data_IF_728530891534
#
_entry.id   IF_728530891534
#
_cell.length_a   1.000
_cell.length_b   1.000
_cell.length_c   1.000
_cell.angle_alpha   90.00
_cell.angle_beta   90.00
_cell.angle_gamma   90.00
#
_symmetry.space_group_name_H-M   'P 1'
#
loop_
_entity.id
_entity.type
_entity.pdbx_description
1 polymer ?
#
# COMPACT_ATOMS: atom_id res chain seq x y z
N UNK A 1 -56.00 8.47 -32.18
CA UNK A 1 -55.15 9.37 -32.47
C UNK A 1 -53.74 9.01 -31.45
N UNK A 2 -52.92 8.71 -31.37
CA UNK A 2 -51.65 8.34 -29.55
C UNK A 2 -51.30 9.69 -28.93
N UNK A 3 -51.40 10.12 -27.99
CA UNK A 3 -50.80 11.94 -27.46
C UNK A 3 -49.50 11.51 -27.63
N UNK A 4 -49.21 12.91 -28.53
CA UNK A 4 -47.34 13.52 -29.11
C UNK A 4 -46.96 13.53 -27.56
N UNK A 5 -45.99 12.76 -27.27
CA UNK A 5 -45.16 13.10 -26.49
C UNK A 5 -44.54 14.32 -26.36
N UNK A 6 -44.80 14.92 -25.51
CA UNK A 6 -44.51 16.59 -25.29
C UNK A 6 -42.21 16.58 -24.86
N UNK A 7 -42.04 17.08 -25.83
CA UNK A 7 -40.83 17.95 -26.34
C UNK A 7 -39.93 17.82 -24.86
N UNK A 8 -40.34 18.10 -23.68
CA UNK A 8 -39.92 18.20 -22.47
C UNK A 8 -39.31 16.99 -21.62
N UNK A 9 -40.10 15.92 -21.77
CA UNK A 9 -39.93 14.70 -21.55
C UNK A 9 -39.07 13.83 -22.49
N UNK A 10 -38.51 14.37 -23.38
CA UNK A 10 -37.57 13.95 -24.45
C UNK A 10 -36.29 14.46 -24.44
N UNK A 11 -36.15 15.66 -24.15
CA UNK A 11 -35.09 16.50 -23.51
C UNK A 11 -34.53 16.05 -22.37
N UNK A 12 -35.42 15.56 -21.18
CA UNK A 12 -35.11 15.36 -19.82
C UNK A 12 -34.62 14.07 -19.86
N UNK A 13 -34.96 12.50 -20.48
CA UNK A 13 -34.61 11.65 -20.94
C UNK A 13 -33.25 11.76 -21.49
N UNK A 14 -32.85 12.74 -22.82
CA UNK A 14 -31.89 12.61 -23.43
C UNK A 14 -30.63 13.13 -22.17
N UNK A 15 -31.07 14.13 -21.35
CA UNK A 15 -29.83 15.29 -20.54
C UNK A 15 -29.31 13.79 -19.38
N UNK A 16 -30.72 12.71 -18.92
CA UNK A 16 -30.56 11.35 -17.92
C UNK A 16 -29.40 10.76 -18.83
N UNK A 17 -29.69 10.27 -19.59
CA UNK A 17 -28.60 9.41 -20.69
C UNK A 17 -27.41 9.83 -21.26
N UNK A 18 -27.26 11.14 -20.98
CA UNK A 18 -26.15 12.14 -21.35
C UNK A 18 -25.12 11.98 -19.57
N UNK A 19 -25.84 12.27 -18.83
CA UNK A 19 -25.19 11.87 -17.32
C UNK A 19 -24.79 10.90 -17.08
N UNK A 20 -25.59 9.55 -17.70
CA UNK A 20 -25.09 8.48 -17.56
C UNK A 20 -24.32 7.57 -18.23
N UNK A 21 -24.05 8.55 -19.60
CA UNK A 21 -22.80 8.32 -20.29
C UNK A 21 -22.17 9.04 -20.03
N UNK A 22 -22.18 10.12 -18.98
CA UNK A 22 -20.69 10.98 -18.51
C UNK A 22 -20.17 10.33 -16.87
N UNK A 23 -21.08 9.49 -16.25
CA UNK A 23 -20.39 9.09 -15.31
C UNK A 23 -20.07 7.63 -15.96
N UNK A 24 -20.80 6.88 -16.80
CA UNK A 24 -20.04 5.65 -17.42
C UNK A 24 -18.32 6.08 -17.93
N UNK A 25 -18.17 7.22 -18.47
CA UNK A 25 -16.80 7.48 -18.46
C UNK A 25 -16.46 8.73 -17.80
N UNK A 26 -16.29 8.53 -16.50
CA UNK A 26 -15.69 8.60 -15.28
C UNK A 26 -14.97 7.26 -15.67
N UNK A 27 -13.56 7.44 -15.14
CA UNK A 27 -12.86 6.34 -14.78
C UNK A 27 -12.82 6.20 -13.68
N UNK A 28 -13.11 5.83 -12.64
CA UNK A 28 -12.92 5.97 -10.61
C UNK A 28 -11.46 6.03 -10.67
N UNK A 29 -10.95 4.53 -11.60
CA UNK A 29 -9.61 4.33 -10.82
C UNK A 29 -8.48 5.69 -11.67
N UNK A 30 -8.62 6.49 -12.14
CA UNK A 30 -8.15 7.09 -12.99
C UNK A 30 -8.06 8.37 -12.04
N UNK A 31 -9.12 8.52 -11.60
CA UNK A 31 -9.21 9.71 -10.41
C UNK A 31 -8.84 9.15 -9.16
N UNK A 32 -8.66 8.42 -8.72
CA UNK A 32 -7.95 7.71 -7.73
C UNK A 32 -6.43 7.76 -7.73
N UNK A 33 -6.00 7.37 -8.86
CA UNK A 33 -4.49 7.51 -9.04
C UNK A 33 -3.75 8.95 -9.31
N UNK A 34 -4.47 9.84 -9.23
CA UNK A 34 -4.30 11.60 -8.38
C UNK A 34 -4.53 11.44 -7.22
N UNK A 35 -4.67 10.95 -6.12
CA UNK A 35 -4.46 11.01 -5.23
C UNK A 35 -3.20 10.68 -4.42
N UNK A 36 -2.55 11.78 -3.61
CA UNK A 36 -1.05 11.56 -3.67
C UNK A 36 -1.20 10.58 -2.61
N UNK A 37 -0.29 10.18 -2.84
CA UNK A 37 0.24 8.83 -1.96
C UNK A 37 1.63 8.21 -1.30
N UNK A 38 2.69 9.42 -2.18
CA UNK A 38 4.13 9.37 -1.53
C UNK A 38 3.73 11.09 -0.55
N UNK A 39 4.58 10.77 0.01
CA UNK A 39 5.65 12.39 1.08
C UNK A 39 6.98 12.14 0.64
N UNK A 40 7.22 13.87 0.34
CA UNK A 40 8.73 13.97 0.40
C UNK A 40 9.81 13.64 1.51
N UNK A 41 9.29 14.05 3.17
CA UNK A 41 9.41 13.69 4.18
C UNK A 41 10.47 12.68 4.29
N UNK A 42 12.03 12.42 4.58
CA UNK A 42 12.46 11.25 4.63
C UNK A 42 12.03 10.42 5.84
N UNK A 43 11.71 9.13 5.85
CA UNK A 43 12.11 7.76 6.74
C UNK A 43 12.41 8.01 7.79
N UNK A 44 12.71 8.80 8.48
CA UNK A 44 13.06 9.11 9.90
C UNK A 44 11.94 9.25 11.09
N UNK A 45 12.23 8.25 11.89
CA UNK A 45 11.55 7.66 13.10
C UNK A 45 10.02 7.83 13.26
N UNK A 46 9.11 7.41 13.98
CA UNK A 46 8.00 7.07 13.98
C UNK A 46 6.43 7.74 12.72
N UNK A 47 6.05 7.16 11.56
CA UNK A 47 4.98 7.96 11.30
C UNK A 47 3.60 8.71 12.08
N UNK A 48 3.36 9.41 11.65
CA UNK A 48 2.01 9.94 12.39
C UNK A 48 0.67 8.44 12.61
N UNK A 49 0.06 8.97 13.10
CA UNK A 49 -1.03 7.94 13.26
C UNK A 49 -2.64 8.68 13.78
N UNK A 50 -2.80 9.57 13.27
CA UNK A 50 -4.38 10.95 13.32
C UNK A 50 -5.07 9.61 11.89
N UNK A 51 -6.13 9.93 12.28
CA UNK A 51 -7.02 9.43 11.40
C UNK A 51 -6.69 9.63 9.94
N UNK A 52 -6.66 11.29 9.63
CA UNK A 52 -6.51 11.50 8.24
C UNK A 52 -5.39 10.92 8.08
N UNK A 53 -4.18 10.66 8.38
CA UNK A 53 -3.37 9.97 8.01
C UNK A 53 -3.82 8.57 7.79
N UNK A 54 -4.29 7.73 7.98
CA UNK A 54 -4.98 6.48 7.95
C UNK A 54 -5.99 6.40 6.80
N UNK A 55 -6.78 7.44 6.66
CA UNK A 55 -7.75 7.82 5.44
C UNK A 55 -6.72 7.74 4.41
N UNK A 56 -5.71 8.64 4.32
CA UNK A 56 -4.84 9.35 3.53
C UNK A 56 -3.26 8.95 3.51
N UNK A 57 -3.11 7.62 3.79
CA UNK A 57 -1.38 7.14 3.84
C UNK A 57 -0.92 7.31 2.69
N UNK A 58 0.42 7.81 3.30
CA UNK A 58 1.37 8.58 2.15
C UNK A 58 2.93 7.64 2.80
N UNK A 59 3.50 7.09 1.65
CA UNK A 59 5.04 6.32 2.29
C UNK A 59 5.40 8.05 2.20
N UNK A 60 6.52 7.83 2.92
CA UNK A 60 7.58 8.27 2.97
C UNK A 60 8.92 7.98 2.58
N UNK A 61 9.72 9.38 1.87
CA UNK A 61 10.85 8.84 1.09
C UNK A 61 12.08 8.22 1.88
N UNK A 62 12.84 7.14 1.33
CA UNK A 62 13.93 6.59 1.29
C UNK A 62 14.64 7.63 1.73
N UNK A 63 15.60 6.90 2.78
CA UNK A 63 16.63 7.88 3.49
C UNK A 63 18.04 8.10 2.60
N UNK A 64 18.33 6.94 2.43
CA UNK A 64 19.52 6.40 1.83
C UNK A 64 19.78 7.23 0.76
N UNK A 65 21.32 7.29 0.32
CA UNK A 65 21.73 8.29 -0.85
C UNK A 65 21.89 6.96 -1.69
N UNK A 66 21.06 7.60 -3.15
CA UNK A 66 20.56 6.88 -3.95
C UNK A 66 21.66 6.70 -5.17
N UNK A 67 22.79 6.89 -5.01
CA UNK A 67 24.09 7.81 -6.01
C UNK A 67 25.07 6.52 -5.33
N UNK A 68 24.80 6.46 -4.13
CA UNK A 68 26.02 4.89 -3.59
C UNK A 68 24.75 3.52 -3.45
N UNK A 69 23.61 3.41 -4.40
CA UNK A 69 23.02 2.09 -4.72
C UNK A 69 24.10 1.62 -5.42
N UNK A 70 24.20 0.09 -5.50
CA UNK A 70 24.95 -0.88 -6.32
C UNK A 70 23.33 -1.79 -6.42
N UNK A 71 23.51 -2.35 -7.77
CA UNK A 71 22.21 -3.72 -7.93
C UNK A 71 23.70 -5.11 -8.03
N UNK A 72 23.01 -5.90 -7.37
CA UNK A 72 23.86 -7.16 -7.14
C UNK A 72 23.12 -7.77 -7.88
N UNK A 73 21.55 -8.76 -8.22
CA UNK A 73 21.02 -9.38 -8.28
C UNK A 73 20.16 -9.61 -9.03
N UNK A 74 19.26 -9.74 -9.54
CA UNK A 74 17.84 -9.78 -9.68
C UNK A 74 17.09 -11.20 -9.24
N UNK A 75 15.75 -10.76 -8.41
CA UNK A 75 15.19 -11.52 -7.94
C UNK A 75 13.89 -12.15 -8.36
N UNK A 76 13.43 -11.11 -9.41
CA UNK A 76 12.55 -11.38 -10.53
C UNK A 76 11.39 -10.57 -10.13
N UNK A 77 9.79 -10.94 -11.13
CA UNK A 77 9.74 -9.61 -11.59
C UNK A 77 8.02 -10.70 -12.04
N UNK A 78 6.92 -9.93 -11.92
CA UNK A 78 5.76 -10.32 -12.15
C UNK A 78 5.06 -8.76 -13.02
N UNK A 79 3.35 -8.44 -13.11
CA UNK A 79 2.51 -7.76 -13.33
C UNK A 79 2.83 -6.52 -12.79
N UNK A 80 3.31 -5.95 -11.95
CA UNK A 80 3.34 -5.03 -11.41
C UNK A 80 4.84 -4.62 -11.24
N UNK A 81 5.87 -5.32 -11.39
CA UNK A 81 7.42 -4.68 -11.46
C UNK A 81 8.22 -5.53 -11.29
N UNK A 82 9.51 -5.36 -10.80
CA UNK A 82 10.36 -6.08 -11.11
C UNK A 82 11.73 -5.98 -9.55
N UNK A 83 11.83 -6.86 -9.33
CA UNK A 83 12.91 -7.29 -8.04
C UNK A 83 14.31 -6.94 -8.18
N UNK A 84 15.15 -6.33 -7.39
CA UNK A 84 16.11 -6.49 -7.51
C UNK A 84 16.98 -6.60 -5.68
N UNK A 85 18.22 -7.42 -5.82
CA UNK A 85 18.46 -7.01 -4.51
C UNK A 85 19.90 -6.29 -4.93
N UNK A 86 19.67 -5.53 -3.70
CA UNK A 86 20.77 -4.16 -4.53
C UNK A 86 21.86 -3.72 -2.52
N UNK A 87 23.07 -3.29 -2.44
CA UNK A 87 23.34 -2.22 -1.56
C UNK A 87 23.81 -1.25 -1.48
N UNK A 88 24.14 -0.33 -0.71
CA UNK A 88 24.16 0.85 -0.38
C UNK A 88 25.56 1.11 -0.32
N UNK A 89 26.70 2.29 -0.69
CA UNK A 89 27.75 2.22 0.03
C UNK A 89 28.74 0.83 -0.94
N UNK A 90 29.28 1.88 -1.90
CA UNK A 90 30.41 1.29 -2.93
C UNK A 90 31.55 0.25 -2.05
N UNK A 91 32.22 0.95 -1.30
CA UNK A 91 33.19 -0.06 -0.28
C UNK A 91 32.81 -0.21 1.04
N UNK A 92 33.66 -0.95 1.58
CA UNK A 92 32.96 -1.30 3.20
C UNK A 92 33.41 -0.16 4.03
N UNK A 93 32.23 -0.02 5.06
CA UNK A 93 31.31 -0.89 5.52
C UNK A 93 29.98 -0.64 4.67
N UNK A 94 29.39 -1.59 3.45
CA UNK A 94 28.47 -1.14 2.76
C UNK A 94 26.93 -1.68 3.91
N UNK A 95 26.04 -0.97 3.66
CA UNK A 95 24.55 -1.28 3.83
C UNK A 95 23.77 -2.12 3.01
N UNK A 96 23.49 -3.06 3.60
CA UNK A 96 22.12 -3.79 2.90
C UNK A 96 22.82 -5.54 3.20
N UNK A 97 22.23 -6.47 2.57
CA UNK A 97 21.43 -6.39 1.35
C UNK A 97 20.03 -6.16 1.55
N UNK A 98 19.20 -5.76 0.29
CA UNK A 98 18.22 -4.98 0.56
C UNK A 98 17.34 -5.51 -1.15
N UNK A 99 15.99 -5.63 -0.51
CA UNK A 99 15.16 -5.68 -1.88
C UNK A 99 14.26 -4.33 -2.41
N UNK A 100 15.16 -4.06 -3.73
CA UNK A 100 14.30 -2.89 -4.73
C UNK A 100 13.40 -3.41 -5.75
N UNK A 101 11.64 -3.15 -5.46
CA UNK A 101 10.70 -3.46 -6.32
C UNK A 101 10.74 -1.91 -6.77
N UNK A 102 10.89 -1.97 -8.42
CA UNK A 102 11.01 -0.87 -9.77
C UNK A 102 9.34 -1.41 -10.15
N UNK A 103 8.34 -0.44 -10.21
CA UNK A 103 7.22 -0.57 -10.91
C UNK A 103 7.43 -0.75 -12.18
N UNK A 104 6.60 -1.11 -13.31
CA UNK A 104 6.91 -0.57 -14.66
C UNK A 104 5.51 0.37 -14.87
N UNK A 105 4.62 0.70 -14.25
CA UNK A 105 4.11 2.19 -14.67
C UNK A 105 4.67 3.35 -13.88
N UNK A 106 5.16 4.07 -14.86
CA UNK A 106 5.68 5.40 -14.20
C UNK A 106 5.01 6.69 -14.20
N UNK A 107 3.38 6.30 -14.73
CA UNK A 107 2.31 7.03 -14.59
C UNK A 107 1.39 6.17 -14.77
N UNK A 108 0.19 6.70 -14.00
CA UNK A 108 -1.27 5.76 -14.06
C UNK A 108 -1.91 5.52 -15.24
N UNK A 109 -1.50 4.55 -15.78
CA UNK A 109 -1.98 3.44 -17.29
C UNK A 109 -3.19 3.65 -16.74
N UNK A 110 -4.15 3.83 -18.66
CA UNK A 110 -5.47 3.77 -18.97
C UNK A 110 -5.45 2.18 -19.12
N UNK A 111 -5.30 1.42 -18.00
CA UNK A 111 -5.54 -0.37 -17.55
C UNK A 111 -6.81 -0.50 -16.64
N UNK A 112 -7.74 -1.33 -16.80
CA UNK A 112 -8.62 -1.27 -15.66
C UNK A 112 -9.08 -1.96 -14.24
N UNK A 113 -7.67 -1.44 -13.97
CA UNK A 113 -7.71 -2.49 -12.56
C UNK A 113 -6.44 -1.33 -11.39
N UNK A 114 -5.90 -1.41 -11.47
CA UNK A 114 -5.52 -0.48 -10.71
C UNK A 114 -3.64 0.02 -11.02
N UNK A 115 -3.63 1.24 -10.03
CA UNK A 115 -1.97 1.91 -9.83
C UNK A 115 -1.47 1.14 -8.92
N UNK A 116 -0.23 0.57 -9.53
CA UNK A 116 0.08 -0.39 -8.64
C UNK A 116 1.27 0.06 -7.72
N UNK A 117 2.21 1.18 -8.02
CA UNK A 117 2.62 1.98 -6.96
C UNK A 117 1.82 2.71 -6.05
N UNK A 118 0.97 3.30 -6.54
CA UNK A 118 -0.28 3.81 -5.09
C UNK A 118 -0.35 2.49 -3.99
N UNK A 119 -1.04 1.75 -4.93
CA UNK A 119 -1.56 0.88 -3.22
C UNK A 119 -0.81 0.02 -2.87
N UNK A 120 0.87 -0.05 -3.35
CA UNK A 120 1.89 -0.60 -2.56
C UNK A 120 2.54 0.38 -1.69
N UNK A 121 2.60 1.64 -2.01
CA UNK A 121 3.23 2.79 -1.50
C UNK A 121 1.60 2.78 -0.24
N UNK A 122 0.98 2.63 -0.20
CA UNK A 122 -0.56 2.71 1.04
C UNK A 122 -0.47 1.85 1.64
N UNK A 123 -0.16 0.48 1.11
CA UNK A 123 -0.09 -0.65 1.99
C UNK A 123 1.07 -0.76 3.02
N UNK A 124 2.19 -0.81 2.22
CA UNK A 124 3.42 -0.08 2.88
C UNK A 124 2.89 0.86 3.84
N UNK A 125 2.80 1.85 3.65
CA UNK A 125 2.20 3.04 4.68
C UNK A 125 1.56 2.97 6.05
N UNK A 126 0.64 2.30 5.25
CA UNK A 126 -0.33 1.81 7.07
C UNK A 126 0.19 0.37 7.25
N UNK A 127 0.96 -0.24 7.11
CA UNK A 127 1.66 -1.14 8.04
C UNK A 127 2.85 -0.77 8.90
N UNK A 128 3.02 0.50 8.32
CA UNK A 128 4.17 1.04 9.49
C UNK A 128 3.37 1.94 10.60
N UNK A 129 2.69 2.62 10.19
CA UNK A 129 1.02 3.34 10.99
C UNK A 129 0.78 2.38 11.87
N UNK A 130 0.35 1.07 11.67
CA UNK A 130 0.09 -0.20 12.14
C UNK A 130 0.88 -0.56 12.92
N UNK A 131 2.57 -0.45 13.03
CA UNK A 131 3.32 -0.93 13.58
C UNK A 131 3.12 -0.03 14.96
N UNK A 132 3.94 1.15 14.03
CA UNK A 132 3.91 2.64 15.19
C UNK A 132 2.61 2.38 16.20
N UNK A 133 1.09 2.32 15.58
CA UNK A 133 0.09 2.35 17.00
C UNK A 133 -0.02 1.48 17.73
N UNK A 134 0.32 0.03 17.26
CA UNK A 134 0.64 -0.78 18.29
C UNK A 134 1.93 -0.53 19.59
N UNK A 135 2.93 -0.25 19.00
CA UNK A 135 4.38 0.28 19.89
C UNK A 135 3.86 1.16 20.96
N UNK A 136 3.25 2.25 20.85
CA UNK A 136 2.59 3.21 20.96
C UNK A 136 1.50 2.72 22.32
N UNK A 137 0.75 2.12 21.55
CA UNK A 137 -0.47 1.70 22.50
C UNK A 137 -0.23 0.72 23.60
N UNK A 138 0.99 0.04 23.70
CA UNK A 138 1.12 -0.89 24.49
C UNK A 138 2.41 -0.15 25.28
N UNK A 139 3.20 0.80 24.65
CA UNK A 139 3.75 2.11 26.03
C UNK A 139 2.60 2.85 27.18
N UNK A 140 1.69 2.95 26.72
CA UNK A 140 0.64 3.53 27.20
C UNK A 140 -0.29 2.33 28.07
N UNK A 141 0.03 1.27 28.21
CA UNK A 141 -0.62 -0.18 29.00
C UNK A 141 -2.16 0.04 28.01
N UNK A 142 -2.27 0.44 27.10
CA UNK A 142 -3.71 0.20 26.21
C UNK A 142 -4.36 -0.32 25.15
N UNK A 143 -4.13 -1.78 24.67
CA UNK A 143 -4.06 -2.35 23.62
C UNK A 143 -5.26 -1.64 22.84
N UNK A 144 -4.87 -2.02 21.76
CA UNK A 144 -5.96 -1.61 20.12
C UNK A 144 -7.08 -2.66 20.42
N UNK A 145 -8.05 -2.26 20.46
CA UNK A 145 -9.56 -2.71 20.55
C UNK A 145 -9.95 -3.03 18.89
N UNK A 146 -10.04 -3.80 18.19
CA UNK A 146 -11.06 -4.33 17.20
C UNK A 146 -12.15 -5.54 17.17
N UNK A 147 -12.85 -5.55 16.52
CA UNK A 147 -14.32 -6.95 16.08
C UNK A 147 -13.38 -7.91 16.02
N UNK A 148 -13.63 -8.60 16.82
CA UNK A 148 -13.05 -10.39 16.53
C UNK A 148 -13.90 -10.87 15.27
N UNK A 149 -14.82 -10.18 15.08
CA UNK A 149 -15.40 -11.64 13.61
C UNK A 149 -15.73 -10.61 12.76
N UNK A 150 -15.09 -9.67 12.18
CA UNK A 150 -15.21 -8.51 10.65
C UNK A 150 -15.66 -9.64 9.73
N UNK A 151 -17.38 -8.94 8.96
CA UNK A 151 -17.81 -9.95 8.09
C UNK A 151 -18.46 -9.23 7.08
N UNK A 152 -18.24 -7.32 7.21
CA UNK A 152 -18.39 -6.52 6.48
C UNK A 152 -17.66 -5.64 5.80
N UNK A 153 -17.45 -4.98 4.87
CA UNK A 153 -16.91 -3.47 4.89
C UNK A 153 -16.46 -3.00 5.75
N UNK A 154 -17.82 -2.46 6.63
CA UNK A 154 -17.80 -1.31 7.59
C UNK A 154 -17.19 -2.21 8.90
N UNK A 155 -17.18 -3.07 9.00
CA UNK A 155 -16.30 -3.85 10.27
C UNK A 155 -14.80 -3.96 9.67
N UNK A 156 -14.19 -3.81 8.52
CA UNK A 156 -13.00 -3.79 8.17
C UNK A 156 -12.42 -2.58 8.56
N UNK A 157 -13.62 -0.93 7.85
CA UNK A 157 -13.04 0.07 8.01
C UNK A 157 -13.01 0.78 9.29
N UNK A 158 -14.42 0.27 10.41
CA UNK A 158 -13.94 0.37 11.60
C UNK A 158 -13.12 -0.86 12.36
N UNK A 159 -12.38 -1.61 11.79
CA UNK A 159 -11.35 -2.28 12.48
C UNK A 159 -9.83 -0.85 12.06
N UNK A 160 -9.67 -0.92 11.08
CA UNK A 160 -8.49 0.13 10.35
C UNK A 160 -8.28 1.17 10.86
N UNK A 161 -9.86 2.25 11.15
CA UNK A 161 -9.94 3.34 12.26
C UNK A 161 -9.23 3.14 13.47
N UNK A 162 -9.43 1.77 14.33
CA UNK A 162 -9.07 1.53 15.48
C UNK A 162 -7.95 1.89 15.82
N UNK A 163 -6.93 1.63 14.51
CA UNK A 163 -5.66 2.21 14.87
C UNK A 163 -5.42 3.79 14.81
N UNK A 164 -6.05 4.43 15.18
CA UNK A 164 -6.02 5.97 14.65
C UNK A 164 -5.48 6.24 16.53
N UNK A 165 -5.14 7.66 16.48
CA UNK A 165 -5.36 8.31 17.87
C UNK A 165 -6.48 8.56 18.39
N UNK A 166 -7.08 9.03 17.49
CA UNK A 166 -8.50 9.49 17.94
C UNK A 166 -9.19 7.68 18.12
N UNK A 167 -9.57 7.09 17.40
CA UNK A 167 -10.05 6.05 18.14
C UNK A 167 -9.56 5.16 19.82
N UNK A 168 -7.97 5.18 19.29
CA UNK A 168 -7.56 4.76 21.17
C UNK A 168 -7.70 5.64 22.09
N UNK A 169 -7.74 6.76 21.87
CA UNK A 169 -8.13 7.35 22.59
C UNK A 169 -9.78 7.68 23.15
N UNK A 170 -11.00 7.40 22.77
CA UNK A 170 -12.01 7.18 22.58
C UNK A 170 -12.07 5.62 23.50
N UNK A 171 -11.62 4.95 22.72
CA UNK A 171 -11.20 3.46 23.49
C UNK A 171 -11.22 3.32 24.99
N UNK A 172 -10.95 4.56 25.54
CA UNK A 172 -10.27 4.33 27.27
C UNK A 172 -11.71 3.81 28.09
N UNK A 173 -11.30 3.02 28.88
CA UNK A 173 -12.14 2.54 30.08
C UNK A 173 -12.32 3.82 30.65
N UNK A 174 -13.97 3.84 31.60
CA UNK A 174 -13.84 5.03 32.69
C UNK A 174 -13.22 4.56 33.55
N UNK A 175 -12.93 5.51 34.36
CA UNK A 175 -11.76 5.62 35.34
C UNK A 175 -12.96 4.31 36.63
N UNK A 176 -14.07 4.24 36.59
CA UNK A 176 -15.01 3.39 37.73
C UNK A 176 -14.78 2.34 37.06
N UNK A 177 -14.69 1.87 35.79
CA UNK A 177 -14.68 0.10 35.21
C UNK A 177 -13.11 -0.52 36.12
N UNK A 178 -12.90 -0.52 36.93
CA UNK A 178 -11.32 -1.20 37.44
C UNK A 178 -11.62 -2.70 36.79
N UNK A 179 -12.25 -2.79 36.10
CA UNK A 179 -12.28 -4.73 35.26
C UNK A 179 -11.62 -4.58 34.21
N UNK A 180 -10.34 -5.08 33.79
CA UNK A 180 -9.62 -5.55 32.28
C UNK A 180 -10.61 -6.59 31.85
N UNK A 181 -12.10 -6.43 31.29
CA UNK A 181 -12.72 -7.43 30.94
C UNK A 181 -12.52 -6.79 29.43
N UNK A 182 -12.45 -7.06 28.58
CA UNK A 182 -12.68 -6.96 27.10
C UNK A 182 -14.26 -6.89 26.74
N UNK A 183 -14.54 -5.87 25.95
CA UNK A 183 -16.02 -6.17 25.60
C UNK A 183 -16.07 -7.16 25.11
N UNK A 184 -17.38 -8.07 25.08
CA UNK A 184 -17.92 -8.64 24.40
C UNK A 184 -17.72 -8.78 22.86
N UNK A 185 -17.47 -9.53 22.14
CA UNK A 185 -16.98 -9.12 20.81
C UNK A 185 -16.01 -8.43 20.26
N UNK A 186 -15.08 -7.89 21.04
CA UNK A 186 -13.60 -7.23 20.73
C UNK A 186 -12.89 -8.11 20.91
N UNK A 187 -11.87 -7.57 20.41
CA UNK A 187 -10.14 -8.59 20.79
C UNK A 187 -9.07 -7.43 20.68
N UNK A 188 -8.27 -8.11 21.25
CA UNK A 188 -6.99 -7.26 21.99
C UNK A 188 -6.24 -7.20 20.60
N UNK A 189 -5.34 -6.33 19.97
CA UNK A 189 -4.09 -6.45 19.19
C UNK A 189 -3.05 -5.72 20.18
N UNK A 190 -2.32 -6.29 20.82
CA UNK A 190 -1.18 -5.67 21.58
C UNK A 190 0.38 -6.32 21.10
N UNK A 191 0.00 -6.77 19.79
CA UNK A 191 1.71 -7.14 19.00
C UNK A 191 1.38 -7.53 17.70
N UNK A 192 2.36 -6.98 16.52
CA UNK A 192 2.08 -7.12 15.61
C UNK A 192 3.15 -8.36 14.80
N UNK A 193 2.72 -9.36 13.72
CA UNK A 193 3.27 -10.10 13.67
C UNK A 193 4.78 -9.52 12.63
N UNK A 194 5.80 -10.22 12.88
CA UNK A 194 7.10 -9.70 12.03
C UNK A 194 6.73 -9.40 10.69
N UNK A 195 6.34 -8.42 10.43
CA UNK A 195 6.37 -7.78 8.51
C UNK A 195 7.93 -7.52 8.14
N UNK A 196 8.00 -7.55 6.57
CA UNK A 196 8.98 -6.94 6.07
C UNK A 196 9.54 -5.52 6.25
N UNK A 197 10.61 -5.12 6.81
CA UNK A 197 10.80 -3.55 6.72
C UNK A 197 10.68 -3.28 5.41
N UNK A 198 9.90 -1.69 5.40
CA UNK A 198 10.04 -0.99 4.57
C UNK A 198 10.67 0.05 4.43
N UNK A 199 12.02 0.53 3.55
CA UNK A 199 12.73 1.61 4.26
C UNK A 199 12.16 2.49 3.13
N UNK A 200 11.28 3.14 2.56
CA UNK A 200 10.47 3.87 1.68
C UNK A 200 10.38 3.83 0.54
N UNK A 201 10.33 5.12 -0.21
CA UNK A 201 10.01 5.04 -2.19
C UNK A 201 10.71 5.97 -2.71
N UNK A 202 11.93 6.01 -3.78
CA UNK A 202 12.40 6.80 -3.83
C UNK A 202 12.11 6.51 -5.85
N UNK A 203 12.90 7.34 -6.34
CA UNK A 203 12.94 7.54 -8.52
C UNK A 203 13.93 6.73 -8.82
N UNK A 204 13.64 6.08 -9.48
CA UNK A 204 14.96 5.41 -10.44
C UNK A 204 14.89 5.97 -11.86
N UNK A 205 15.33 6.46 -12.85
CA UNK A 205 16.03 7.37 -14.05
C UNK A 205 15.89 5.83 -14.95
N UNK A 206 15.14 5.58 -15.80
CA UNK A 206 15.38 4.21 -16.79
C UNK A 206 16.85 4.42 -17.40
N UNK A 207 17.60 5.25 -17.37
CA UNK A 207 19.16 5.25 -18.31
C UNK A 207 19.86 4.39 -17.11
N UNK A 208 19.83 4.00 -15.78
CA UNK A 208 20.41 3.40 -14.76
C UNK A 208 20.60 1.97 -15.38
N UNK A 209 18.69 1.64 -15.92
CA UNK A 209 18.94 0.01 -16.23
C UNK A 209 19.99 -0.10 -17.49
N UNK A 210 20.43 0.79 -18.40
CA UNK A 210 21.31 0.28 -19.46
C UNK A 210 22.96 0.40 -19.10
N UNK A 211 23.15 0.80 -18.05
CA UNK A 211 24.76 0.60 -17.77
C UNK A 211 24.82 -0.20 -17.01
N UNK A 212 23.68 -0.89 -16.75
CA UNK A 212 24.06 -1.99 -15.59
C UNK A 212 24.73 -3.35 -16.60
N UNK A 213 24.98 -4.20 -15.81
CA UNK A 213 25.39 -5.44 -16.95
C UNK A 213 24.42 -6.51 -16.77
N UNK A 214 24.55 -7.14 -18.23
CA UNK A 214 24.17 -7.91 -18.82
C UNK A 214 22.81 -9.04 -17.88
N UNK A 215 23.99 -9.17 -16.63
CA UNK A 215 23.53 -10.07 -15.99
C UNK A 215 22.51 -10.20 -14.87
N UNK A 216 22.40 -8.80 -14.60
CA UNK A 216 21.22 -7.47 -13.28
C UNK A 216 20.59 -6.44 -14.76
N UNK A 217 20.20 -6.14 -15.61
CA UNK A 217 19.67 -5.46 -16.53
C UNK A 217 18.55 -6.35 -16.20
N UNK A 218 17.45 -5.43 -16.61
CA UNK A 218 15.72 -6.10 -17.05
C UNK A 218 15.91 -6.51 -17.57
N UNK A 219 15.02 -7.86 -17.98
CA UNK A 219 14.25 -8.70 -18.55
C UNK A 219 13.06 -7.85 -20.04
N UNK A 220 12.73 -8.14 -20.80
CA UNK A 220 11.51 -7.89 -21.41
C UNK A 220 10.61 -8.86 -20.27
N UNK A 221 9.81 -8.35 -19.80
CA UNK A 221 8.85 -9.33 -18.93
C UNK A 221 7.52 -9.77 -20.06
N UNK A 222 7.28 -10.90 -20.18
CA UNK A 222 5.78 -11.45 -20.59
C UNK A 222 5.00 -11.94 -19.47
N UNK A 223 4.19 -10.86 -19.03
CA UNK A 223 3.33 -11.21 -18.24
C UNK A 223 1.69 -12.26 -18.62
N UNK A 224 1.29 -11.90 -19.98
CA UNK A 224 0.71 -12.72 -20.24
C UNK A 224 0.88 -12.82 -22.05
N UNK A 225 0.37 -13.56 -23.06
CA UNK A 225 0.35 -13.33 -24.05
C UNK A 225 0.42 -11.88 -25.08
N UNK A 226 -0.65 -11.30 -24.28
CA UNK A 226 -0.59 -9.65 -24.99
C UNK A 226 0.19 -8.27 -24.01
N UNK A 227 0.46 -8.68 -23.22
CA UNK A 227 0.93 -7.71 -21.78
C UNK A 227 2.33 -7.96 -21.78
N UNK A 228 3.07 -7.10 -22.53
CA UNK A 228 4.52 -6.95 -22.43
C UNK A 228 4.77 -5.70 -21.47
N UNK A 229 6.15 -6.00 -20.87
CA UNK A 229 6.37 -4.88 -19.74
C UNK A 229 7.91 -5.07 -19.96
N UNK A 230 8.40 -3.36 -19.87
CA UNK A 230 9.92 -3.06 -19.72
C UNK A 230 9.77 -1.94 -19.30
N UNK A 231 11.28 -1.51 -18.91
CA UNK A 231 11.74 -0.11 -18.43
C UNK A 231 12.63 0.64 -19.73
N UNK A 232 11.82 1.83 -19.83
CA UNK A 232 12.07 2.88 -20.78
C UNK A 232 13.42 3.59 -19.91
N UNK A 233 14.28 3.92 -21.01
CA UNK A 233 15.42 4.78 -20.67
C UNK A 233 15.17 5.99 -20.21
N UNK A 234 14.26 6.78 -20.97
CA UNK A 234 14.25 8.29 -20.68
C UNK A 234 12.45 8.57 -20.02
N UNK A 235 12.55 7.86 -18.74
CA UNK A 235 11.42 7.44 -17.64
C UNK A 235 12.31 7.39 -16.60
N UNK A 236 11.04 7.92 -14.97
CA UNK A 236 11.26 7.86 -14.10
C UNK A 236 10.53 6.66 -13.95
N UNK A 237 11.05 5.98 -13.02
CA UNK A 237 9.87 5.16 -12.40
C UNK A 237 9.79 5.20 -10.69
N UNK A 238 8.90 5.26 -10.09
CA UNK A 238 8.75 4.61 -8.58
C UNK A 238 9.14 3.68 -8.31
N UNK A 239 10.11 2.91 -7.25
CA UNK A 239 10.25 2.05 -6.44
C UNK A 239 10.07 2.39 -5.30
N UNK A 240 10.25 1.17 -4.48
CA UNK A 240 10.00 1.45 -3.06
C UNK A 240 11.38 -0.06 -2.33
N UNK A 241 12.05 0.13 -1.59
CA UNK A 241 13.14 -0.44 -0.87
C UNK A 241 12.46 -1.17 0.30
N UNK A 242 12.76 -2.22 0.21
CA UNK A 242 12.52 -3.16 1.30
C UNK A 242 13.96 -4.50 2.43
N UNK A 243 13.93 -4.84 3.23
CA UNK A 243 14.11 -5.52 3.93
C UNK A 243 13.99 -6.52 2.84
N UNK A 244 15.52 -7.57 2.77
CA UNK A 244 16.01 -8.59 2.19
C UNK A 244 15.72 -9.30 2.66
N UNK A 245 15.19 -10.56 2.54
CA UNK A 245 14.70 -11.90 3.24
C UNK A 245 15.31 -13.15 2.27
N UNK A 246 16.33 -13.79 3.27
CA UNK A 246 17.07 -14.48 1.93
C UNK A 246 15.96 -15.95 2.13
N UNK A 247 15.73 -16.85 1.12
CA UNK A 247 15.10 -17.64 0.99
C UNK A 247 15.46 -18.68 1.71
N UNK A 248 13.93 -19.25 2.29
CA UNK A 248 13.72 -20.59 3.23
C UNK A 248 12.43 -20.78 2.98
N UNK A 249 12.10 -21.92 4.05
CA UNK A 249 10.73 -22.15 3.90
C UNK A 249 9.69 -21.27 4.81
N UNK A 250 8.69 -21.11 4.41
CA UNK A 250 7.77 -20.18 5.16
C UNK A 250 7.19 -21.16 6.29
N UNK A 251 7.85 -20.44 7.36
CA UNK A 251 6.77 -20.71 9.04
C UNK A 251 5.37 -20.79 9.10
N UNK A 252 4.56 -22.22 8.98
CA UNK A 252 2.92 -22.23 8.82
C UNK A 252 2.33 -21.14 9.74
N UNK A 253 2.50 -21.54 10.80
CA UNK A 253 2.27 -20.68 12.23
C UNK A 253 2.70 -19.27 11.87
N UNK A 254 3.82 -18.47 11.72
CA UNK A 254 4.34 -17.01 11.54
C UNK A 254 3.15 -16.59 10.60
N UNK A 255 3.48 -17.41 9.12
CA UNK A 255 2.44 -16.97 8.26
C UNK A 255 0.63 -17.17 8.59
N UNK A 256 0.07 -18.06 9.52
CA UNK A 256 -1.23 -17.67 9.88
C UNK A 256 -0.90 -16.33 11.04
N UNK A 257 -0.50 -16.61 11.60
CA UNK A 257 -0.77 -15.17 12.76
C UNK A 257 -0.72 -13.66 11.83
N UNK A 258 0.09 -14.00 10.65
CA UNK A 258 0.11 -12.54 9.95
C UNK A 258 -1.19 -12.36 8.90
N UNK A 259 -2.26 -13.41 8.43
CA UNK A 259 -2.88 -13.58 7.68
C UNK A 259 -4.06 -13.14 8.72
N UNK A 260 -4.16 -13.84 10.14
CA UNK A 260 -5.25 -13.21 10.80
C UNK A 260 -4.79 -12.24 11.76
N UNK A 261 -3.80 -11.56 11.83
CA UNK A 261 -3.51 -9.54 12.07
C UNK A 261 -4.00 -8.84 10.60
N UNK A 262 -3.69 -9.37 9.46
CA UNK A 262 -4.20 -8.73 7.98
C UNK A 262 -5.78 -8.74 8.06
N UNK A 263 -6.22 -9.60 8.38
CA UNK A 263 -7.80 -9.98 8.50
C UNK A 263 -8.46 -9.06 9.96
N UNK A 264 -8.09 -9.15 11.29
CA UNK A 264 -8.63 -8.05 12.30
C UNK A 264 -8.09 -7.00 11.39
N UNK A 265 -7.06 -6.67 10.69
CA UNK A 265 -6.43 -5.26 10.86
C UNK A 265 -7.41 -3.98 9.81
N UNK A 266 -8.23 -5.14 9.53
CA UNK A 266 -9.53 -4.57 8.10
C UNK A 266 -8.90 -5.03 6.85
N UNK A 267 -7.71 -5.87 6.46
CA UNK A 267 -7.21 -5.95 4.87
C UNK A 267 -8.32 -7.22 4.51
N UNK A 268 -8.61 -6.56 3.09
CA UNK A 268 -9.64 -7.60 2.48
C UNK A 268 -8.63 -8.80 1.33
N UNK A 269 -9.14 -9.72 1.17
CA UNK A 269 -8.52 -10.48 0.15
C UNK A 269 -8.85 -9.97 -1.17
N UNK A 270 -9.81 -8.95 -1.66
CA UNK A 270 -10.69 -8.88 -2.26
C UNK A 270 -9.83 -7.56 -2.99
N UNK A 271 -9.77 -7.13 -4.57
CA UNK A 271 -9.12 -6.40 -5.54
C UNK A 271 -10.22 -5.48 -5.63
N UNK A 272 -10.02 -4.38 -6.00
CA UNK A 272 -10.85 -3.17 -6.13
C UNK A 272 -11.40 -2.27 -4.85
N UNK A 273 -10.97 -0.61 -5.22
CA UNK A 273 -10.19 0.09 -4.55
C UNK A 273 -11.24 0.23 -3.09
N UNK A 274 -10.84 1.24 -2.35
CA UNK A 274 -11.55 2.33 -1.55
C UNK A 274 -12.08 3.02 -1.88
#
# INVERSE_FOLDING_TARGET
MPPKLDSSYSDHVEAQKAVQRRERRRRPWLDAARIPFRDDAPMVGPPKTTAADFEMPRLRRCPFDQDSMVFEARLGGGLDGYVWKVRFGAQEPHQGPFALKVFWDAEPVDFPTYYAPQRECQNAALLQMMQTAVEQANAAGRPILVNAKPTTRDDAVANLAAFSDEARLKQQPSPADGSSVTPPGLCQISTMPRMKKCYGWLTIHGSAFRELHRSVRPPLVHVDRKIKRHLAPDQEYIAILYEYVEEGENDPDTMQKAMDFFWLAGFSRTSSPL
#
